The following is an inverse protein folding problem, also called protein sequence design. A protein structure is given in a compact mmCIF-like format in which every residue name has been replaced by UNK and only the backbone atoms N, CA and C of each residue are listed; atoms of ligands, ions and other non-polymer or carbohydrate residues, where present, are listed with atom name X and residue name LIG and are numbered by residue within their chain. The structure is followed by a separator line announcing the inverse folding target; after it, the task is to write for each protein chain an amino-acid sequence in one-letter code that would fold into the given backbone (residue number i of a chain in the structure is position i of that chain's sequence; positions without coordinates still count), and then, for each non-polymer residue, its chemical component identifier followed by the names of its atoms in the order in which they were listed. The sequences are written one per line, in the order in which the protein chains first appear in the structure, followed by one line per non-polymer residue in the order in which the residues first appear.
data_IF_310389592437
#
_entry.id   IF_310389592437
#
_cell.length_a   1.000
_cell.length_b   1.000
_cell.length_c   1.000
_cell.angle_alpha   90.00
_cell.angle_beta   90.00
_cell.angle_gamma   90.00
#
_symmetry.space_group_name_H-M   'P 1'
#
loop_
_entity.id
_entity.type
_entity.pdbx_description
1 polymer ?
#
# COMPACT_ATOMS: atom_id res chain seq x y z
N UNK A 1 5.61 -15.63 -5.69
CA UNK A 1 5.47 -14.40 -6.85
C UNK A 1 4.81 -14.75 -7.96
N UNK A 2 3.59 -14.09 -8.39
CA UNK A 2 2.79 -14.45 -9.02
C UNK A 2 3.23 -14.18 -10.36
N UNK A 3 2.90 -15.02 -11.38
CA UNK A 3 3.87 -15.25 -12.86
C UNK A 3 3.09 -14.56 -14.54
N UNK A 4 1.48 -14.33 -13.80
CA UNK A 4 0.78 -13.74 -14.87
C UNK A 4 0.66 -12.47 -14.78
N UNK A 5 1.23 -11.50 -14.06
CA UNK A 5 1.11 -10.37 -13.58
C UNK A 5 2.23 -9.54 -13.70
N UNK A 6 2.31 -8.04 -14.23
CA UNK A 6 3.13 -7.67 -12.89
C UNK A 6 3.07 -7.13 -11.78
N UNK A 7 4.26 -7.26 -11.39
CA UNK A 7 4.16 -6.49 -9.60
C UNK A 7 3.70 -5.06 -9.39
N UNK A 8 3.27 -4.48 -8.38
CA UNK A 8 3.22 -3.30 -8.53
C UNK A 8 3.27 -2.74 -6.65
N UNK A 9 3.59 -1.37 -6.22
CA UNK A 9 3.45 -1.42 -4.53
C UNK A 9 2.91 0.13 -5.09
N UNK A 10 2.04 0.68 -4.50
CA UNK A 10 1.29 1.73 -3.94
C UNK A 10 1.94 2.18 -2.12
N UNK A 11 2.83 3.07 -2.41
CA UNK A 11 2.44 3.91 -0.67
C UNK A 11 2.74 5.51 -1.04
N UNK A 12 2.12 5.88 -0.23
CA UNK A 12 1.68 7.65 0.04
C UNK A 12 2.83 8.32 0.66
N UNK A 13 3.21 9.55 0.31
CA UNK A 13 4.44 10.34 0.78
C UNK A 13 3.76 11.91 0.93
N UNK A 14 4.02 12.25 2.15
CA UNK A 14 4.25 11.51 3.36
C UNK A 14 2.90 10.47 3.98
N UNK A 15 3.81 9.89 4.98
CA UNK A 15 2.96 8.69 5.47
C UNK A 15 1.59 9.50 5.30
N UNK A 16 0.36 8.84 5.80
CA UNK A 16 -1.01 9.01 5.85
C UNK A 16 -0.90 9.73 7.21
N UNK A 17 -0.49 9.18 8.42
CA UNK A 17 -0.80 9.84 9.38
C UNK A 17 -0.37 10.87 9.45
N UNK A 18 1.30 11.78 9.29
CA UNK A 18 1.78 12.81 9.61
C UNK A 18 0.89 13.49 8.48
N UNK A 19 0.76 13.61 6.94
CA UNK A 19 0.01 14.54 6.56
C UNK A 19 -1.47 14.76 7.23
N UNK A 20 -2.22 13.47 7.88
CA UNK A 20 -3.63 13.95 8.45
C UNK A 20 -3.31 14.76 9.65
N UNK A 21 -2.55 14.34 10.02
CA UNK A 21 -1.78 15.18 11.81
C UNK A 21 -1.64 16.47 11.88
N UNK A 22 -0.78 16.72 11.00
CA UNK A 22 0.11 18.05 10.60
C UNK A 22 1.51 17.82 11.25
N UNK A 23 1.52 16.76 11.59
CA UNK A 23 3.25 16.63 12.54
C UNK A 23 4.42 15.90 11.56
N UNK A 24 5.51 16.79 12.04
CA UNK A 24 6.73 16.23 11.92
C UNK A 24 6.43 15.21 11.78
N UNK A 25 6.34 14.40 10.73
CA UNK A 25 7.09 12.50 10.58
C UNK A 25 8.07 11.95 11.53
N UNK A 26 7.86 11.49 12.83
CA UNK A 26 9.15 10.66 12.65
C UNK A 26 9.34 9.43 11.84
N UNK A 27 10.10 9.33 10.52
CA UNK A 27 10.26 8.84 10.05
C UNK A 27 11.42 7.84 10.28
N UNK A 28 11.27 6.62 10.44
CA UNK A 28 11.96 5.07 10.89
C UNK A 28 12.95 5.22 10.03
N UNK A 29 12.92 5.39 8.59
CA UNK A 29 13.91 5.28 7.25
C UNK A 29 13.92 6.27 6.42
N UNK A 30 14.81 6.54 6.16
CA UNK A 30 14.61 8.07 5.20
C UNK A 30 14.67 7.64 3.88
N UNK A 31 13.64 8.89 2.93
CA UNK A 31 13.15 8.61 2.03
C UNK A 31 14.02 7.50 0.63
N UNK A 32 15.42 8.03 0.90
CA UNK A 32 16.57 7.08 0.23
C UNK A 32 16.28 5.65 0.74
N UNK A 33 16.33 5.62 1.84
CA UNK A 33 16.71 4.32 2.31
C UNK A 33 15.43 3.57 1.90
N UNK A 34 14.22 4.48 1.99
CA UNK A 34 12.78 3.59 1.77
C UNK A 34 12.36 3.17 0.23
N UNK A 35 12.80 4.29 -0.58
CA UNK A 35 13.66 3.83 -1.94
C UNK A 35 14.28 2.57 -2.09
N UNK A 36 15.28 2.49 -1.97
CA UNK A 36 16.67 1.06 -2.11
C UNK A 36 15.79 0.14 -1.13
N UNK A 37 14.89 0.00 -0.30
CA UNK A 37 14.59 -1.03 0.27
C UNK A 37 12.86 -1.74 -0.95
N UNK A 38 12.28 -0.74 -1.16
CA UNK A 38 11.17 -1.10 -2.23
C UNK A 38 12.12 -1.60 -3.38
N UNK A 39 13.43 -1.22 -3.79
CA UNK A 39 13.86 -1.85 -4.96
C UNK A 39 14.52 -3.16 -4.53
N UNK A 40 14.65 -3.42 -3.58
CA UNK A 40 15.45 -4.79 -3.09
C UNK A 40 14.03 -5.53 -3.27
N UNK A 41 12.56 -5.35 -2.76
CA UNK A 41 11.89 -6.51 -2.95
C UNK A 41 11.29 -6.94 -4.25
N UNK A 42 11.53 -6.56 -5.47
CA UNK A 42 11.55 -6.47 -6.80
C UNK A 42 10.52 -6.54 -7.51
N UNK A 43 9.37 -5.39 -6.96
CA UNK A 43 8.21 -4.77 -7.88
C UNK A 43 8.92 -4.32 -8.86
N UNK A 44 7.61 -4.96 -10.33
CA UNK A 44 8.00 -4.12 -11.33
C UNK A 44 8.10 -2.68 -11.25
N UNK A 45 6.97 -2.25 -10.42
CA UNK A 45 6.67 -0.75 -10.05
C UNK A 45 5.95 -0.29 -8.72
N UNK A 46 6.55 0.81 -8.73
CA UNK A 46 6.53 1.46 -7.44
C UNK A 46 5.82 2.87 -7.22
N UNK A 47 4.53 2.91 -7.26
CA UNK A 47 3.66 4.24 -7.24
C UNK A 47 3.86 4.44 -5.76
N UNK A 48 4.43 5.94 -5.63
CA UNK A 48 4.98 6.81 -4.47
C UNK A 48 3.61 7.83 -4.82
N UNK A 49 2.48 7.84 -4.12
CA UNK A 49 1.82 9.02 -4.51
C UNK A 49 1.97 10.39 -3.10
N UNK A 50 2.14 11.65 -3.93
CA UNK A 50 2.45 12.44 -3.10
C UNK A 50 0.69 13.36 -2.96
N UNK A 51 0.82 13.54 -1.25
CA UNK A 51 -0.70 13.94 -1.10
C UNK A 51 -1.10 15.77 -1.94
N UNK A 52 -2.24 15.43 -2.42
CA UNK A 52 -2.68 16.72 -3.35
C UNK A 52 -4.42 16.64 -2.85
N UNK A 53 -4.70 17.69 -2.93
CA UNK A 53 -6.32 18.02 -2.67
C UNK A 53 -7.10 16.91 -3.53
N UNK A 54 -6.66 16.88 -4.69
CA UNK A 54 -7.06 15.61 -6.03
C UNK A 54 -7.35 14.19 -5.15
N UNK A 55 -6.01 14.06 -4.52
CA UNK A 55 -5.69 12.94 -3.88
C UNK A 55 -6.52 12.36 -2.69
N UNK A 56 -6.84 13.25 -1.87
CA UNK A 56 -7.51 13.17 -0.70
C UNK A 56 -9.10 13.01 -0.48
N UNK A 57 -9.82 13.75 -2.12
CA UNK A 57 -11.33 13.54 -2.47
C UNK A 57 -11.82 12.65 -3.37
N UNK A 58 -10.66 11.20 -3.35
CA UNK A 58 -10.29 10.41 -4.52
C UNK A 58 -11.73 9.63 -3.61
N UNK A 59 -12.84 9.19 -4.18
CA UNK A 59 -14.06 7.86 -3.64
C UNK A 59 -13.20 7.20 -4.16
N UNK A 60 -13.45 5.98 -2.78
CA UNK A 60 -13.99 4.82 -3.28
C UNK A 60 -14.31 3.78 -4.53
N UNK A 61 -14.82 4.51 -5.68
CA UNK A 61 -15.45 3.84 -6.33
C UNK A 61 -14.51 4.75 -7.71
N UNK A 62 -13.89 5.60 -7.72
CA UNK A 62 -12.91 6.31 -8.40
C UNK A 62 -11.81 5.68 -8.35
N UNK A 63 -11.07 4.88 -7.16
CA UNK A 63 -10.07 3.97 -6.93
C UNK A 63 -10.12 2.51 -7.36
N UNK A 64 -11.21 2.27 -7.32
CA UNK A 64 -11.66 0.70 -8.04
C UNK A 64 -11.74 0.77 -9.41
N UNK A 65 -12.19 1.98 -10.26
CA UNK A 65 -11.92 2.78 -11.53
C UNK A 65 -10.65 2.56 -11.88
N UNK A 66 -9.97 3.41 -10.86
CA UNK A 66 -8.67 3.48 -11.57
C UNK A 66 -7.50 1.95 -11.26
N UNK A 67 -8.21 1.20 -10.56
CA UNK A 67 -7.29 -0.61 -10.18
C UNK A 67 -8.11 -0.97 -11.96
N UNK A 68 -9.03 -1.00 -11.80
CA UNK A 68 -9.91 -1.56 -13.31
C UNK A 68 -9.28 -1.37 -14.36
N UNK A 69 -9.08 0.34 -14.47
CA UNK A 69 -8.32 0.94 -16.16
C UNK A 69 -7.08 0.08 -16.13
N UNK A 70 -5.99 0.50 -15.06
CA UNK A 70 -4.75 -0.50 -14.84
C UNK A 70 -4.69 -1.92 -14.98
N UNK A 71 -5.87 -2.43 -14.82
CA UNK A 71 -5.93 -4.05 -15.54
C UNK A 71 -5.81 -5.00 -14.13
N UNK A 72 -5.73 -4.19 -12.89
CA UNK A 72 -5.26 -5.25 -11.49
C UNK A 72 -6.53 -6.10 -11.52
N UNK A 73 -5.45 -7.35 -11.64
CA UNK A 73 -6.13 -8.80 -11.35
C UNK A 73 -6.20 -9.16 -10.25
N UNK A 74 -5.45 -8.82 -8.76
CA UNK A 74 -5.06 -9.08 -7.90
C UNK A 74 -4.72 -7.94 -6.77
N UNK A 75 -5.54 -7.52 -5.54
CA UNK A 75 -4.80 -7.03 -4.86
C UNK A 75 -3.96 -7.85 -3.63
N UNK A 76 -3.53 -7.23 -2.89
CA UNK A 76 -2.88 -7.80 -1.36
C UNK A 76 -3.22 -6.60 -0.49
N UNK A 77 -3.90 -6.74 0.53
CA UNK A 77 -4.15 -5.91 1.86
C UNK A 77 -4.38 -6.31 2.81
N UNK A 78 -4.43 -5.65 4.47
CA UNK A 78 -5.15 -6.17 5.54
C UNK A 78 -6.66 -5.74 5.76
N UNK A 79 -6.60 -6.63 6.58
CA UNK A 79 -8.37 -6.21 6.89
C UNK A 79 -8.90 -4.83 7.61
N UNK A 80 -7.52 -4.28 7.70
CA UNK A 80 -8.07 -2.86 8.54
C UNK A 80 -7.51 -2.18 7.85
N UNK A 81 -6.59 -2.14 6.70
CA UNK A 81 -6.53 -0.93 5.27
C UNK A 81 -8.11 -0.61 5.12
N UNK A 82 -7.63 1.19 4.65
CA UNK A 82 -9.39 1.56 3.72
C UNK A 82 -8.51 2.24 2.81
N UNK A 83 -9.11 2.65 1.78
CA UNK A 83 -8.86 3.61 0.83
C UNK A 83 -10.39 4.57 0.67
N UNK A 84 -9.47 5.18 -0.13
CA UNK A 84 -11.17 6.39 -0.62
C UNK A 84 -11.00 7.85 0.40
N UNK A 85 -12.28 8.50 -0.20
CA UNK A 85 -12.40 9.80 0.70
C UNK A 85 -13.15 9.69 2.46
N UNK A 86 -12.50 9.61 2.87
CA UNK A 86 -12.46 9.40 4.59
C UNK A 86 -13.13 7.91 4.82
N UNK A 87 -12.22 6.89 4.45
CA UNK A 87 -12.03 5.45 4.67
C UNK A 87 -13.25 5.16 4.54
N UNK A 88 -13.96 5.20 3.12
CA UNK A 88 -15.36 4.78 3.01
C UNK A 88 -15.00 3.58 2.66
N UNK A 89 -13.76 2.65 1.59
CA UNK A 89 -14.02 1.90 1.12
C UNK A 89 -12.73 0.89 1.94
N UNK A 90 -13.33 -0.25 2.27
CA UNK A 90 -12.40 -1.34 2.72
C UNK A 90 -12.03 -2.59 1.51
N UNK A 91 -11.64 -3.99 2.01
CA UNK A 91 -10.95 -4.84 1.56
C UNK A 91 -12.22 -5.56 0.69
N UNK A 92 -13.60 -5.78 1.22
CA UNK A 92 -14.99 -5.92 1.31
C UNK A 92 -15.68 -5.74 0.04
N UNK A 93 -15.26 -4.08 -0.27
CA UNK A 93 -15.31 -3.57 -1.67
C UNK A 93 -14.78 -3.64 -2.98
N UNK A 94 -13.34 -4.49 -2.22
CA UNK A 94 -12.36 -5.17 -3.46
C UNK A 94 -12.78 -6.42 -4.36
N UNK A 95 -13.03 -7.26 -2.86
CA UNK A 95 -13.64 -8.37 -3.44
C UNK A 95 -14.58 -8.84 -4.55
N UNK A 96 -15.35 -7.71 -4.88
CA UNK A 96 -16.74 -7.75 -6.01
C UNK A 96 -15.87 -7.55 -6.76
N UNK A 97 -14.62 -7.32 -7.10
CA UNK A 97 -13.91 -6.93 -8.90
C UNK A 97 -12.93 -7.45 -8.47
N UNK A 98 -11.87 -7.74 -8.16
CA UNK A 98 -10.58 -8.25 -7.39
C UNK A 98 -10.35 -9.65 -7.26
N UNK A 99 -9.18 -10.20 -7.08
CA UNK A 99 -8.67 -11.37 -6.75
C UNK A 99 -8.14 -10.65 -5.41
N UNK A 100 -8.85 -11.15 -4.09
CA UNK A 100 -8.15 -10.30 -3.04
C UNK A 100 -7.60 -11.49 -2.06
N UNK A 101 -6.04 -10.82 -2.01
CA UNK A 101 -5.26 -11.83 -1.02
C UNK A 101 -5.21 -11.12 0.53
N UNK A 102 -5.93 -11.44 1.30
CA UNK A 102 -5.86 -10.66 2.47
C UNK A 102 -4.66 -11.50 3.35
N UNK A 103 -3.86 -10.27 4.11
CA UNK A 103 -2.79 -10.79 5.13
C UNK A 103 -2.67 -10.04 6.29
N UNK A 104 -2.65 -10.81 7.79
CA UNK A 104 -2.49 -10.41 8.66
C UNK A 104 -0.84 -9.14 8.89
N UNK A 105 -1.67 -8.65 10.00
CA UNK A 105 -1.05 -7.36 10.05
C UNK A 105 0.57 -7.53 10.98
N UNK A 106 0.45 -9.25 11.47
CA UNK A 106 1.62 -10.03 11.89
C UNK A 106 2.14 -10.77 11.12
N UNK A 107 3.54 -10.57 10.74
CA UNK A 107 4.61 -11.75 10.19
C UNK A 107 5.06 -12.06 11.70
N UNK A 108 4.67 -13.66 12.35
CA UNK A 108 5.56 -13.88 13.21
C UNK A 108 7.44 -14.05 12.24
N UNK A 109 8.16 -13.70 13.26
CA UNK A 109 9.93 -13.37 12.96
C UNK A 109 9.82 -14.74 12.83
N UNK A 110 10.51 -15.65 11.70
CA UNK A 110 11.11 -17.27 11.61
C UNK A 110 12.16 -17.04 12.65
N UNK A 111 11.59 -18.08 13.53
CA UNK A 111 12.41 -18.47 14.64
C UNK A 111 13.76 -18.67 14.00
N UNK A 112 14.73 -17.69 13.98
CA UNK A 112 16.19 -17.99 13.90
C UNK A 112 17.12 -17.21 13.78
N UNK A 113 16.48 -15.83 13.24
CA UNK A 113 17.50 -14.25 13.72
C UNK A 113 17.23 -13.30 14.47
N UNK A 114 17.47 -13.81 15.74
CA UNK A 114 18.33 -13.36 16.40
C UNK A 114 20.00 -14.00 17.19
N UNK A 115 21.13 -13.82 16.54
CA UNK A 115 21.90 -13.97 17.41
C UNK A 115 22.79 -12.58 16.43
N UNK A 116 22.73 -11.63 17.18
CA UNK A 116 23.81 -10.81 17.64
C UNK A 116 24.18 -9.97 19.02
N UNK A 117 25.49 -10.91 19.45
CA UNK A 117 26.54 -10.95 20.16
C UNK A 117 27.23 -9.39 20.20
#
# INVERSE_FOLDING_TARGET
SFKDTKSALINFIPNSKAFFQNQKDFYLTSYDQKVTFYRFLGFDYLFLWRWSKKLTFLTKDRFIALLKQNNVKRVIITKEARFGYQKQGNYQDLIKYFEVCLIDDYVKPKKGQQKVS
#
